data_IF_671962234634
#
_entry.id   IF_671962234634
#
_cell.length_a   1.000
_cell.length_b   1.000
_cell.length_c   1.000
_cell.angle_alpha   90.00
_cell.angle_beta   90.00
_cell.angle_gamma   90.00
#
_symmetry.space_group_name_H-M   'P 1'
#
loop_
_entity.id
_entity.type
_entity.pdbx_description
1 polymer ?
#
# COMPACT_ATOMS: atom_id res chain seq x y z
N UNK A 1 -1.14 -13.04 12.81
CA UNK A 1 -2.20 -12.43 13.19
C UNK A 1 -2.08 -13.26 14.91
N UNK A 2 -2.14 -11.94 15.92
CA UNK A 2 -1.73 -12.38 17.08
C UNK A 2 -2.31 -12.71 18.15
N UNK A 3 -3.80 -11.88 17.49
CA UNK A 3 -5.21 -11.85 18.75
C UNK A 3 -6.34 -12.58 17.83
N UNK A 4 -7.36 -13.17 18.96
CA UNK A 4 -8.51 -13.63 18.23
C UNK A 4 -9.82 -12.55 17.57
N UNK A 5 -9.23 -11.36 17.95
CA UNK A 5 -10.34 -10.01 17.58
C UNK A 5 -9.57 -9.79 16.18
N UNK A 6 -8.28 -9.80 16.05
CA UNK A 6 -7.86 -9.83 14.72
C UNK A 6 -8.30 -10.87 13.21
N UNK A 7 -8.19 -12.15 13.73
CA UNK A 7 -8.56 -13.26 13.16
C UNK A 7 -10.49 -12.55 12.79
N UNK A 8 -11.19 -12.40 13.75
CA UNK A 8 -12.97 -12.42 13.45
C UNK A 8 -12.74 -11.16 12.35
N UNK A 9 -11.88 -9.73 12.48
CA UNK A 9 -11.74 -8.97 11.78
C UNK A 9 -11.53 -9.48 10.37
N UNK A 10 -10.25 -9.95 10.02
CA UNK A 10 -9.74 -10.79 9.15
C UNK A 10 -11.39 -11.63 8.50
N UNK A 11 -12.27 -12.49 9.16
CA UNK A 11 -13.05 -13.35 8.64
C UNK A 11 -14.01 -12.34 8.62
N UNK A 12 -14.28 -11.90 8.81
CA UNK A 12 -15.60 -10.63 8.68
C UNK A 12 -15.23 -9.83 7.11
N UNK A 13 -14.04 -9.70 7.02
CA UNK A 13 -13.83 -8.89 5.58
C UNK A 13 -13.89 -9.98 4.71
N UNK A 14 -13.32 -10.91 5.02
CA UNK A 14 -12.77 -11.79 3.62
C UNK A 14 -14.42 -12.67 3.14
N UNK A 15 -15.08 -12.91 4.28
CA UNK A 15 -16.56 -13.34 3.88
C UNK A 15 -17.35 -12.34 2.89
N UNK A 16 -16.96 -10.68 3.16
CA UNK A 16 -18.11 -9.44 1.90
C UNK A 16 -16.72 -10.23 0.36
N UNK A 17 -16.00 -10.79 -0.08
CA UNK A 17 -15.78 -11.52 -1.03
C UNK A 17 -16.15 -12.07 -1.77
N UNK A 18 -16.24 -12.39 -2.93
CA UNK A 18 -16.65 -13.27 -3.71
C UNK A 18 -15.08 -14.21 -3.52
N UNK A 19 -15.63 -15.51 -4.42
CA UNK A 19 -14.27 -16.69 -3.85
C UNK A 19 -13.15 -16.66 -3.97
N UNK A 20 -12.80 -15.83 -5.67
CA UNK A 20 -11.68 -15.79 -5.86
C UNK A 20 -10.89 -14.82 -5.41
N UNK A 21 -11.70 -13.75 -5.28
CA UNK A 21 -11.00 -12.38 -4.38
C UNK A 21 -10.48 -12.68 -2.65
N UNK A 22 -11.28 -13.87 -2.41
CA UNK A 22 -11.33 -14.03 -0.86
C UNK A 22 -10.09 -14.63 -0.69
N UNK A 23 -9.67 -15.41 -1.60
CA UNK A 23 -7.95 -16.49 -2.23
C UNK A 23 -6.83 -15.60 -2.31
N UNK A 24 -6.97 -14.60 -2.85
CA UNK A 24 -5.96 -13.51 -2.85
C UNK A 24 -5.95 -12.74 -2.08
N UNK A 25 -6.86 -12.34 -0.81
CA UNK A 25 -7.18 -11.48 -0.18
C UNK A 25 -6.27 -11.89 1.01
N UNK A 26 -6.74 -13.44 1.38
CA UNK A 26 -6.25 -14.48 2.22
C UNK A 26 -4.91 -14.08 2.63
N UNK A 27 -4.48 -14.69 1.08
CA UNK A 27 -3.06 -14.85 0.65
C UNK A 27 -2.06 -13.39 1.43
N UNK A 28 -2.21 -12.46 1.04
CA UNK A 28 -2.11 -11.09 1.11
C UNK A 28 -1.61 -10.62 2.44
N UNK A 29 -2.70 -10.88 2.92
CA UNK A 29 -3.33 -10.41 4.47
C UNK A 29 -2.54 -11.55 5.10
N UNK A 30 -2.42 -12.64 4.88
CA UNK A 30 -1.02 -13.65 5.98
C UNK A 30 0.62 -13.86 5.86
N UNK A 31 0.64 -12.88 4.17
CA UNK A 31 2.01 -12.43 4.18
C UNK A 31 2.37 -10.73 4.85
N UNK A 32 1.37 -10.14 5.36
CA UNK A 32 1.28 -9.15 6.14
C UNK A 32 1.30 -9.41 7.38
N UNK A 33 0.67 -10.21 7.74
CA UNK A 33 0.74 -10.93 8.75
C UNK A 33 1.83 -11.85 9.35
N UNK A 34 2.37 -12.23 8.43
CA UNK A 34 3.95 -12.74 8.65
C UNK A 34 5.30 -11.42 8.52
N UNK A 35 5.20 -10.64 8.23
CA UNK A 35 6.17 -9.70 8.37
C UNK A 35 6.05 -8.88 9.54
N UNK A 36 4.60 -8.96 10.17
CA UNK A 36 4.19 -8.37 11.74
C UNK A 36 3.14 -7.21 11.64
N UNK A 37 2.66 -7.27 9.85
CA UNK A 37 1.61 -6.39 10.06
C UNK A 37 0.24 -6.51 11.08
N UNK A 38 -0.56 -5.37 11.50
CA UNK A 38 -1.60 -5.78 12.28
C UNK A 38 -2.88 -5.48 11.90
N UNK A 39 -3.44 -6.01 11.58
CA UNK A 39 -5.45 -5.92 10.96
C UNK A 39 -5.97 -4.53 11.96
N UNK A 40 -5.86 -3.29 11.01
CA UNK A 40 -7.17 -2.86 12.48
C UNK A 40 -8.47 -2.34 11.70
N UNK A 41 -9.40 -2.34 12.46
CA UNK A 41 -10.57 -1.47 11.44
C UNK A 41 -10.22 0.28 11.84
N UNK A 42 -10.81 0.53 10.22
CA UNK A 42 -10.46 2.21 10.55
C UNK A 42 -11.94 2.56 9.67
N UNK A 43 -13.16 2.49 10.62
CA UNK A 43 -14.55 2.93 9.74
C UNK A 43 -14.90 1.84 9.15
N UNK A 44 -15.13 1.48 7.48
CA UNK A 44 -15.48 0.39 6.31
C UNK A 44 -14.12 -0.09 5.56
N UNK A 45 -12.88 -0.14 6.41
CA UNK A 45 -12.09 -0.53 5.84
C UNK A 45 -11.12 -1.25 6.67
N UNK A 46 -9.85 -2.04 6.25
CA UNK A 46 -8.95 -2.74 7.19
C UNK A 46 -7.80 -1.78 6.89
N UNK A 47 -6.96 -1.20 7.69
CA UNK A 47 -5.58 -0.97 7.55
C UNK A 47 -4.61 -1.70 8.46
N UNK A 48 -3.55 -2.11 7.80
CA UNK A 48 -2.15 -3.03 8.19
C UNK A 48 -0.99 -1.83 8.57
N UNK A 49 -0.87 -1.89 9.96
CA UNK A 49 -0.16 -0.79 10.67
C UNK A 49 1.14 -1.81 10.98
N UNK A 50 2.48 -1.85 11.20
CA UNK A 50 3.92 -2.32 11.75
C UNK A 50 3.49 -1.93 13.18
N UNK A 51 4.12 -2.55 14.64
CA UNK A 51 4.25 -2.26 15.53
C UNK A 51 5.67 -1.52 15.97
N UNK A 52 6.49 -1.64 14.94
CA UNK A 52 8.06 -0.97 15.29
C UNK A 52 8.30 0.28 14.85
N UNK A 53 7.35 0.39 13.40
CA UNK A 53 7.90 1.92 12.87
C UNK A 53 6.15 2.77 12.66
N UNK A 54 5.27 2.30 13.33
CA UNK A 54 3.59 2.69 13.55
C UNK A 54 2.95 2.88 12.06
N UNK A 55 3.83 2.69 10.66
CA UNK A 55 3.63 2.94 9.79
C UNK A 55 2.46 2.13 8.99
N UNK A 56 1.33 2.75 8.29
CA UNK A 56 0.75 1.64 7.82
C UNK A 56 0.80 1.19 6.04
N UNK A 57 1.13 -0.04 5.82
CA UNK A 57 1.35 -0.23 4.21
C UNK A 57 0.16 -0.12 3.44
N UNK A 58 -0.47 -1.04 4.10
CA UNK A 58 -1.98 -1.54 3.07
C UNK A 58 -2.85 -1.17 4.17
N UNK A 59 -4.44 -0.81 2.73
CA UNK A 59 -5.12 -0.35 2.80
C UNK A 59 -6.29 -1.40 2.49
N UNK A 60 -7.03 -2.03 2.67
CA UNK A 60 -7.74 -2.80 2.00
C UNK A 60 -9.64 -2.91 2.56
N UNK A 61 -10.36 -3.11 1.76
CA UNK A 61 -12.08 -2.76 2.13
C UNK A 61 -13.26 -3.29 0.58
N UNK A 62 -14.11 -2.75 0.69
CA UNK A 62 -15.08 -3.06 0.16
C UNK A 62 -16.09 -1.18 0.29
N UNK A 63 -16.33 -0.70 -1.22
CA UNK A 63 -16.57 0.10 -1.64
C UNK A 63 -17.95 0.03 -2.32
N UNK A 64 -18.85 0.76 -2.63
CA UNK A 64 -20.19 0.91 -3.07
C UNK A 64 -20.90 0.00 -2.44
N UNK A 65 -22.64 1.16 -2.69
CA UNK A 65 -23.41 0.27 -1.59
C UNK A 65 -24.18 -0.55 -2.49
N UNK A 66 -24.40 -0.29 -3.52
CA UNK A 66 -25.21 -1.15 -4.66
C UNK A 66 -24.30 -2.11 -5.43
N UNK A 67 -23.70 -1.98 -5.57
CA UNK A 67 -22.64 -2.52 -6.62
C UNK A 67 -21.00 -2.84 -5.45
N UNK A 68 -20.96 -3.70 -4.49
CA UNK A 68 -19.99 -3.46 -3.67
C UNK A 68 -19.06 -4.36 -4.26
N UNK A 69 -17.46 -3.75 -4.47
CA UNK A 69 -16.39 -3.94 -4.99
C UNK A 69 -15.35 -3.44 -4.18
N UNK A 70 -14.28 -4.83 -3.90
CA UNK A 70 -13.56 -4.88 -3.22
C UNK A 70 -12.56 -4.09 -3.54
N UNK A 71 -11.74 -2.99 -2.86
CA UNK A 71 -10.75 -2.21 -2.92
C UNK A 71 -9.38 -2.53 -2.43
N UNK A 72 -8.02 -2.52 -2.87
CA UNK A 72 -6.30 -2.89 -1.98
C UNK A 72 -5.65 -1.84 -2.74
N UNK A 73 -4.81 -0.95 -1.92
CA UNK A 73 -4.24 -0.20 -1.72
C UNK A 73 -3.07 -0.39 -1.18
N UNK A 74 -1.46 -0.24 -1.41
CA UNK A 74 -0.50 -0.57 -1.52
C UNK A 74 0.41 0.99 -1.41
N UNK A 75 1.32 1.30 -0.18
CA UNK A 75 2.48 1.96 -0.43
C UNK A 75 3.60 0.99 -0.45
N UNK A 76 4.41 1.53 -1.68
CA UNK A 76 5.58 0.84 -2.19
C UNK A 76 6.70 2.22 -3.03
N UNK A 77 6.09 2.95 -2.25
CA UNK A 77 7.19 4.32 -2.64
C UNK A 77 9.02 3.35 -2.70
N UNK A 78 9.13 3.42 -1.59
CA UNK A 78 10.30 2.40 -1.70
C UNK A 78 11.18 1.52 -2.82
N UNK A 79 9.88 1.03 -3.50
CA UNK A 79 10.21 -0.20 -4.22
C UNK A 79 10.84 0.84 -5.63
N UNK A 80 11.50 0.04 -6.38
CA UNK A 80 12.09 0.67 -7.25
C UNK A 80 12.22 -0.72 -8.52
N UNK A 81 11.97 -0.25 -9.99
CA UNK A 81 11.96 -1.67 -10.89
C UNK A 81 10.38 -2.46 -11.19
N UNK A 82 9.57 -2.17 -10.25
CA UNK A 82 8.09 -2.86 -10.42
C UNK A 82 7.61 -2.28 -12.03
N UNK A 83 6.79 -3.46 -12.11
CA UNK A 83 6.00 -3.94 -13.89
C UNK A 83 5.50 -2.33 -14.41
N UNK A 84 5.61 -2.19 -15.37
CA UNK A 84 4.52 -1.44 -16.32
C UNK A 84 2.90 -0.88 -15.52
N UNK A 85 2.33 -2.28 -14.91
CA UNK A 85 0.78 -2.13 -14.48
C UNK A 85 1.44 -0.93 -12.81
N UNK A 86 2.24 -1.53 -12.44
CA UNK A 86 2.64 -0.34 -11.20
C UNK A 86 2.80 0.92 -11.26
N UNK A 87 3.83 1.45 -12.92
CA UNK A 87 3.86 2.14 -13.01
C UNK A 87 2.74 3.14 -13.24
N UNK A 88 1.93 2.62 -13.93
CA UNK A 88 0.24 2.85 -14.42
C UNK A 88 -0.58 3.53 -13.31
N UNK A 89 0.01 2.62 -11.85
CA UNK A 89 -0.47 3.51 -10.57
C UNK A 89 0.15 4.20 -10.31
N UNK A 90 0.99 4.40 -10.07
CA UNK A 90 1.39 5.81 -10.02
C UNK A 90 1.77 7.06 -10.86
N UNK A 91 1.44 6.74 -12.12
CA UNK A 91 0.97 7.63 -12.93
C UNK A 91 -0.29 8.68 -12.83
N UNK A 92 -1.42 7.35 -12.71
CA UNK A 92 -2.98 7.84 -12.53
C UNK A 92 -2.92 8.56 -11.46
N UNK A 93 -2.55 8.00 -10.22
CA UNK A 93 -1.96 8.36 -8.28
C UNK A 93 -1.69 10.20 -8.86
N UNK A 94 -0.55 10.27 -9.49
CA UNK A 94 0.35 11.62 -10.05
C UNK A 94 -1.16 12.58 -10.41
N UNK A 95 -1.73 11.95 -11.69
CA UNK A 95 -2.73 12.66 -11.71
C UNK A 95 -3.62 13.29 -11.52
N UNK A 96 -4.48 12.15 -11.05
CA UNK A 96 -5.65 12.48 -9.93
C UNK A 96 -5.47 13.24 -8.79
N UNK A 97 -4.19 13.05 -8.23
CA UNK A 97 -3.86 14.20 -7.38
C UNK A 97 -2.61 14.73 -7.13
N UNK A 98 -2.85 15.91 -8.02
CA UNK A 98 -1.56 16.68 -8.41
C UNK A 98 -1.36 17.95 -7.02
N UNK A 99 -1.95 17.90 -6.42
CA UNK A 99 -1.50 18.67 -4.85
C UNK A 99 -0.78 17.48 -3.93
N UNK A 100 -0.48 16.24 -3.88
CA UNK A 100 0.22 15.38 -3.21
C UNK A 100 1.77 15.28 -3.53
N UNK A 101 1.82 16.61 -4.11
CA UNK A 101 3.81 16.06 -4.27
C UNK A 101 4.43 16.07 -2.89
N UNK A 102 5.66 15.65 -3.40
CA UNK A 102 6.50 15.09 -2.72
C UNK A 102 7.47 16.39 -2.19
N UNK A 103 6.53 16.87 -0.85
CA UNK A 103 7.11 18.05 -0.13
C UNK A 103 8.41 18.08 0.23
N UNK A 104 8.99 16.67 1.04
CA UNK A 104 10.01 16.55 1.49
C UNK A 104 11.18 16.60 0.87
N UNK A 105 11.11 16.98 -0.58
CA UNK A 105 11.99 17.13 -1.46
C UNK A 105 12.61 18.88 -1.70
N UNK A 106 11.93 19.46 -0.71
CA UNK A 106 12.02 20.59 -0.67
C UNK A 106 12.47 21.66 0.42
N UNK A 107 11.86 20.49 1.39
CA UNK A 107 12.05 20.73 3.19
C UNK A 107 11.09 20.67 3.34
N UNK A 108 10.05 20.91 2.80
CA UNK A 108 8.69 21.48 3.69
C UNK A 108 7.69 19.79 4.70
N UNK A 109 8.21 19.08 4.53
CA UNK A 109 8.01 17.73 5.49
C UNK A 109 8.95 17.31 6.02
N UNK A 110 8.86 16.33 7.19
CA UNK A 110 9.68 15.41 8.05
C UNK A 110 8.97 14.45 8.47
N UNK A 111 7.64 14.13 7.58
CA UNK A 111 6.83 12.71 8.36
C UNK A 111 7.33 11.89 8.29
N UNK A 112 8.27 11.67 6.84
CA UNK A 112 9.15 10.39 6.78
C UNK A 112 10.10 10.43 7.15
N UNK A 113 11.14 9.32 7.19
CA UNK A 113 12.70 8.81 7.65
C UNK A 113 13.26 8.27 6.38
N UNK A 114 14.44 8.89 6.38
CA UNK A 114 15.47 8.49 5.11
C UNK A 114 15.18 10.01 4.02
N UNK A 115 16.42 9.99 2.80
CA UNK A 115 16.36 10.31 2.14
C UNK A 115 15.36 10.79 1.05
N UNK A 116 14.98 12.04 1.26
CA UNK A 116 13.46 12.30 0.07
C UNK A 116 13.38 11.55 -1.00
N UNK A 117 14.33 11.28 -2.08
CA UNK A 117 14.30 10.65 -3.21
C UNK A 117 14.04 9.38 -3.28
N UNK A 118 14.76 8.31 -2.14
CA UNK A 118 14.41 6.84 -1.63
C UNK A 118 13.09 6.57 -1.48
N UNK A 119 12.05 7.58 -0.60
CA UNK A 119 10.83 6.76 -0.28
C UNK A 119 9.98 7.82 -0.86
N UNK A 120 9.58 8.39 -2.30
CA UNK A 120 8.88 8.74 -2.92
C UNK A 120 8.33 8.12 -4.55
N UNK A 121 7.06 8.12 -4.94
CA UNK A 121 6.56 8.05 -6.31
C UNK A 121 7.47 9.14 -7.30
N UNK A 122 7.59 8.38 -8.00
CA UNK A 122 8.46 9.05 -9.60
C UNK A 122 7.46 8.59 -10.68
N UNK A 123 7.35 9.56 -11.26
CA UNK A 123 6.45 8.94 -12.81
C UNK A 123 7.90 9.82 -14.25
N UNK A 124 8.07 9.38 -15.18
CA UNK A 124 8.59 9.96 -16.16
C UNK A 124 7.79 10.10 -17.89
N UNK A 125 7.24 11.31 -18.26
CA UNK A 125 6.04 11.17 -18.94
C UNK A 125 6.39 11.54 -20.66
N UNK A 126 5.79 10.79 -21.14
CA UNK A 126 6.37 10.81 -22.70
C UNK A 126 6.80 12.29 -23.70
N UNK A 127 6.21 13.19 -22.91
CA UNK A 127 7.08 14.20 -23.08
C UNK A 127 8.81 15.06 -22.26
N UNK A 128 8.84 14.39 -21.31
CA UNK A 128 9.84 14.16 -20.63
C UNK A 128 9.93 14.85 -19.36
N UNK A 129 8.59 15.07 -18.92
CA UNK A 129 8.32 15.84 -17.68
C UNK A 129 8.56 14.74 -16.76
N UNK A 130 8.99 14.72 -15.58
CA UNK A 130 9.52 13.93 -14.14
C UNK A 130 8.05 14.93 -13.21
N UNK A 131 7.30 14.04 -12.81
CA UNK A 131 6.41 14.46 -11.94
C UNK A 131 6.79 13.53 -10.82
N UNK A 132 6.31 13.86 -9.16
CA UNK A 132 6.78 12.78 -7.99
C UNK A 132 5.25 12.78 -7.52
N UNK A 133 5.36 12.01 -6.75
CA UNK A 133 3.90 12.25 -5.58
C UNK A 133 4.31 11.59 -4.16
N UNK A 134 3.88 11.92 -2.79
CA UNK A 134 4.39 11.61 -1.70
C UNK A 134 4.30 10.23 -1.60
N UNK A 135 4.91 9.41 -0.73
CA UNK A 135 5.04 8.07 -0.91
C UNK A 135 4.84 7.78 0.22
N UNK A 136 4.14 9.04 1.51
CA UNK A 136 3.34 8.30 2.93
C UNK A 136 2.18 7.53 2.46
N UNK A 137 1.64 8.28 1.16
CA UNK A 137 0.33 7.44 0.54
C UNK A 137 0.47 6.03 0.06
N UNK A 138 -0.67 5.28 0.31
CA UNK A 138 -0.58 4.24 -0.23
C UNK A 138 -1.43 4.36 -1.25
N UNK A 139 -1.38 4.09 -2.50
CA UNK A 139 -1.61 3.87 -3.98
C UNK A 139 -2.78 3.01 -4.19
N UNK A 140 -3.85 3.45 -4.84
CA UNK A 140 -5.10 1.79 -4.55
C UNK A 140 -4.70 1.32 -6.34
N UNK A 141 -4.68 0.14 -6.23
CA UNK A 141 -4.45 -0.52 -7.60
C UNK A 141 -5.46 -1.43 -7.76
N UNK A 142 -5.92 -1.16 -8.67
CA UNK A 142 -7.60 -1.35 -9.63
C UNK A 142 -7.65 -2.83 -10.06
N UNK A 143 -8.13 -3.74 -9.36
CA UNK A 143 -8.69 -4.85 -9.81
C UNK A 143 -7.57 -5.85 -10.20
N UNK A 144 -6.72 -5.81 -8.23
CA UNK A 144 -5.67 -7.18 -8.32
C UNK A 144 -6.10 -8.45 -8.54
N UNK A 145 -5.24 -9.14 -9.07
CA UNK A 145 -5.82 -10.60 -10.04
C UNK A 145 -4.78 -11.23 -9.18
N UNK A 146 -4.97 -12.99 -9.26
CA UNK A 146 -3.67 -13.82 -9.07
C UNK A 146 -2.72 -13.69 -9.41
N UNK A 147 -2.16 -12.89 -10.58
CA UNK A 147 -0.99 -12.97 -11.34
C UNK A 147 0.00 -11.39 -10.86
N UNK A 148 -1.10 -10.69 -10.21
CA UNK A 148 -0.22 -9.66 -9.10
C UNK A 148 0.58 -9.95 -7.97
N UNK A 149 -0.12 -11.19 -7.08
CA UNK A 149 -0.08 -11.42 -6.14
C UNK A 149 1.68 -11.79 -5.63
N UNK A 150 2.79 -12.22 -6.76
CA UNK A 150 3.85 -11.97 -6.24
C UNK A 150 4.73 -10.80 -6.49
N UNK A 151 4.18 -10.02 -7.44
CA UNK A 151 4.87 -8.48 -7.69
C UNK A 151 4.00 -8.16 -5.91
N UNK A 152 3.14 -7.92 -5.82
CA UNK A 152 2.42 -7.58 -4.63
C UNK A 152 3.03 -7.81 -3.40
N UNK A 153 3.69 -9.07 -3.39
CA UNK A 153 4.19 -9.45 -2.11
C UNK A 153 5.91 -9.05 -1.91
N UNK A 154 6.48 -8.74 -3.46
CA UNK A 154 7.69 -8.35 -3.77
C UNK A 154 7.72 -7.16 -3.14
N UNK A 155 6.80 -5.89 -3.51
CA UNK A 155 6.69 -4.68 -3.33
C UNK A 155 6.07 -4.61 -1.65
N UNK A 156 5.49 -5.58 -0.99
CA UNK A 156 5.32 -5.29 0.21
C UNK A 156 6.50 -5.62 0.93
N UNK A 157 7.62 -6.40 0.30
CA UNK A 157 8.56 -7.09 1.38
C UNK A 157 9.96 -5.85 1.35
N UNK A 158 9.99 -5.17 -0.23
CA UNK A 158 10.78 -4.30 -0.49
C UNK A 158 10.45 -3.06 0.48
N UNK A 159 9.03 -2.89 0.28
CA UNK A 159 8.65 -1.41 1.69
C UNK A 159 8.89 -1.87 2.94
N UNK A 160 8.83 -3.10 3.51
CA UNK A 160 8.93 -3.27 4.72
C UNK A 160 10.31 -3.16 5.15
N UNK A 161 11.38 -3.94 4.22
CA UNK A 161 12.71 -3.48 4.75
C UNK A 161 13.27 -1.76 4.94
N UNK A 162 12.45 -1.31 3.66
CA UNK A 162 13.14 0.42 3.93
C UNK A 162 12.43 0.92 4.98
N UNK A 163 11.32 0.35 5.61
CA UNK A 163 10.89 0.98 6.74
C UNK A 163 11.41 0.42 8.28
N UNK A 164 11.55 -0.94 7.96
CA UNK A 164 12.53 -1.52 9.25
C UNK A 164 13.98 -0.38 9.70
N UNK A 165 14.32 -0.24 8.37
CA UNK A 165 15.85 0.35 8.18
C UNK A 165 15.84 1.55 8.71
N UNK A 166 14.67 2.42 8.28
CA UNK A 166 14.55 4.07 8.38
C UNK A 166 14.01 4.28 9.76
N UNK A 167 12.40 3.94 9.65
CA UNK A 167 11.52 4.36 10.94
C UNK A 167 11.26 3.75 11.94
N UNK A 168 12.20 2.44 12.36
CA UNK A 168 11.41 1.08 13.55
C UNK A 168 12.76 2.12 14.50
N UNK A 169 13.72 2.64 14.49
CA UNK A 169 14.75 3.80 15.25
C UNK A 169 14.63 5.47 15.18
N UNK A 170 14.18 6.14 14.27
CA UNK A 170 14.09 7.00 14.08
C UNK A 170 12.93 7.59 15.13
#
# INVERSE_FOLDING_TARGET
MKTKKQKELVASFLVMLGDDDQSLYREIILYLSELGYNPKKERSQLSFKHALHNKQIVKMGVRGKKEPAPFFALRFSACKGYSQRFAEVVRSSIIKFPSRGSKCMSGDCDYCAGEPDTHIYTYAFSDGEKKTHCGAYSLEIPSIAVEDLEEIKKLIKEEHEYLLKHEASA
#
